data_IF_431114371320
#
_entry.id   IF_431114371320
#
_cell.length_a   1.000
_cell.length_b   1.000
_cell.length_c   1.000
_cell.angle_alpha   90.00
_cell.angle_beta   90.00
_cell.angle_gamma   90.00
#
_symmetry.space_group_name_H-M   'P 1'
#
loop_
_entity.id
_entity.type
_entity.pdbx_description
1 polymer ?
#
# COMPACT_ATOMS: atom_id res chain seq x y z
N UNK A 1 -55.83 2.61 35.58
CA UNK A 1 -56.72 1.25 34.91
C UNK A 1 -55.35 1.02 33.99
N UNK A 2 -54.68 -0.15 34.41
CA UNK A 2 -53.75 -0.77 33.89
C UNK A 2 -53.69 -1.84 33.10
N UNK A 3 -53.17 -1.82 31.90
CA UNK A 3 -53.55 -2.81 31.26
C UNK A 3 -51.60 -3.66 30.70
N UNK A 4 -51.97 -4.45 31.70
CA UNK A 4 -50.36 -5.59 31.28
C UNK A 4 -50.81 -6.73 30.26
N UNK A 5 -50.12 -6.08 29.35
CA UNK A 5 -49.40 -6.99 28.31
C UNK A 5 -48.38 -8.20 28.26
N UNK A 6 -48.91 -9.48 28.42
CA UNK A 6 -48.27 -10.81 28.62
C UNK A 6 -47.14 -10.89 26.82
N UNK A 7 -46.56 -11.68 27.79
CA UNK A 7 -45.21 -12.40 27.10
C UNK A 7 -45.86 -13.43 25.63
N UNK A 8 -45.24 -13.39 24.45
CA UNK A 8 -45.49 -13.91 23.61
C UNK A 8 -44.45 -15.44 23.65
N UNK A 9 -44.91 -17.03 23.46
CA UNK A 9 -44.41 -17.86 23.84
C UNK A 9 -43.34 -18.35 22.35
N UNK A 10 -42.26 -19.03 23.31
CA UNK A 10 -40.90 -19.70 22.31
C UNK A 10 -41.59 -21.00 21.19
N UNK A 11 -41.69 -20.60 20.64
CA UNK A 11 -41.91 -22.17 19.34
C UNK A 11 -40.44 -22.53 19.13
N UNK A 12 -40.38 -24.05 19.67
CA UNK A 12 -39.49 -25.46 19.64
C UNK A 12 -39.31 -25.50 17.70
N UNK A 13 -38.31 -25.44 17.25
CA UNK A 13 -38.26 -26.09 15.84
C UNK A 13 -37.34 -27.70 16.26
N UNK A 14 -38.40 -28.62 15.42
CA UNK A 14 -37.83 -30.08 15.82
C UNK A 14 -36.37 -30.55 14.88
N UNK A 15 -36.07 -31.42 15.83
CA UNK A 15 -34.48 -32.17 15.30
C UNK A 15 -34.97 -32.90 14.51
N UNK A 16 -34.40 -32.73 13.18
CA UNK A 16 -33.94 -33.97 11.98
C UNK A 16 -33.30 -34.88 12.30
N UNK A 17 -33.79 -35.79 11.90
CA UNK A 17 -32.97 -37.29 12.18
C UNK A 17 -31.82 -37.51 11.33
N UNK A 18 -30.51 -38.28 12.02
CA UNK A 18 -29.56 -38.65 10.93
C UNK A 18 -29.34 -39.96 10.39
N UNK A 19 -29.53 -40.00 8.85
CA UNK A 19 -29.53 -41.05 8.45
C UNK A 19 -27.93 -41.51 7.90
N UNK A 20 -27.64 -42.54 8.64
CA UNK A 20 -26.60 -43.05 8.12
C UNK A 20 -26.32 -43.78 6.83
N UNK A 21 -25.82 -43.19 5.91
CA UNK A 21 -25.08 -44.06 4.62
C UNK A 21 -23.72 -44.44 4.56
N UNK A 22 -23.65 -45.37 4.15
CA UNK A 22 -22.32 -46.83 3.94
C UNK A 22 -21.35 -46.14 3.36
N UNK A 23 -20.46 -46.59 3.83
CA UNK A 23 -19.15 -46.39 3.07
C UNK A 23 -18.41 -46.93 1.29
N UNK A 24 -17.93 -45.48 1.31
CA UNK A 24 -17.18 -45.97 -0.10
C UNK A 24 -15.86 -45.76 0.15
N UNK A 25 -15.23 -46.61 -0.16
CA UNK A 25 -13.41 -46.69 0.08
C UNK A 25 -12.77 -45.59 -0.73
N UNK A 26 -11.82 -44.46 -0.68
CA UNK A 26 -11.01 -43.73 -1.34
C UNK A 26 -10.14 -44.34 -2.79
N UNK A 27 -11.19 -43.72 -3.46
CA UNK A 27 -9.89 -44.22 -5.08
C UNK A 27 -8.23 -43.35 -5.41
N UNK A 28 -7.43 -44.49 -5.17
CA UNK A 28 -6.05 -44.14 -5.63
C UNK A 28 -6.50 -42.68 -6.14
N UNK A 29 -5.58 -41.58 -5.79
CA UNK A 29 -4.81 -40.35 -6.58
C UNK A 29 -4.18 -40.58 -7.65
N UNK A 30 -4.31 -40.27 -8.85
CA UNK A 30 -3.31 -40.14 -9.98
C UNK A 30 -2.22 -39.48 -9.57
N UNK A 31 -1.16 -40.10 -9.91
CA UNK A 31 0.47 -39.71 -9.49
C UNK A 31 0.81 -38.80 -10.45
N UNK A 32 1.34 -37.55 -9.68
CA UNK A 32 1.61 -36.10 -10.33
C UNK A 32 2.82 -35.97 -10.99
N UNK A 33 2.71 -36.48 -12.07
CA UNK A 33 4.06 -35.94 -13.13
C UNK A 33 5.26 -35.39 -12.91
N UNK A 34 6.37 -35.79 -12.95
CA UNK A 34 7.89 -35.71 -12.40
C UNK A 34 8.15 -34.23 -13.11
N UNK A 35 8.04 -32.87 -12.67
CA UNK A 35 8.73 -31.72 -12.64
C UNK A 35 10.19 -32.14 -13.50
N UNK A 36 10.15 -31.68 -14.79
CA UNK A 36 11.11 -31.50 -15.77
C UNK A 36 12.07 -30.63 -15.35
N UNK A 37 13.39 -30.72 -14.68
CA UNK A 37 14.03 -29.39 -13.85
C UNK A 37 14.90 -28.99 -15.63
N UNK A 38 13.82 -27.93 -15.53
CA UNK A 38 15.04 -26.56 -16.48
C UNK A 38 15.67 -26.22 -16.26
N UNK A 39 16.87 -27.01 -17.15
CA UNK A 39 18.64 -26.09 -17.20
C UNK A 39 18.14 -24.60 -16.65
N UNK A 40 19.45 -24.43 -16.03
CA UNK A 40 19.59 -22.50 -16.24
C UNK A 40 20.47 -22.47 -17.59
N UNK A 41 19.94 -22.18 -18.60
CA UNK A 41 20.64 -21.21 -19.13
C UNK A 41 21.37 -20.38 -18.80
N UNK A 42 22.97 -20.35 -18.52
CA UNK A 42 23.70 -19.33 -18.27
C UNK A 42 23.60 -18.04 -18.84
N UNK A 43 22.80 -16.78 -18.44
CA UNK A 43 23.09 -15.86 -19.61
C UNK A 43 24.00 -15.30 -19.54
N UNK A 44 24.85 -15.41 -20.80
CA UNK A 44 25.71 -14.57 -20.93
C UNK A 44 26.12 -13.09 -20.43
N UNK A 45 27.22 -12.23 -19.72
CA UNK A 45 27.06 -11.06 -19.18
C UNK A 45 27.06 -10.31 -20.68
N UNK A 46 26.26 -9.01 -20.19
CA UNK A 46 25.87 -8.34 -21.62
C UNK A 46 26.94 -7.20 -21.59
N UNK A 47 27.55 -7.42 -22.34
CA UNK A 47 29.64 -6.51 -22.55
C UNK A 47 28.72 -5.47 -23.36
N UNK A 48 27.68 -4.79 -22.95
CA UNK A 48 27.36 -3.25 -23.23
C UNK A 48 28.74 -1.95 -23.42
N UNK A 49 29.30 -1.64 -23.81
CA UNK A 49 30.17 -0.70 -23.84
C UNK A 49 29.27 0.84 -22.90
N UNK A 50 29.84 1.43 -22.73
CA UNK A 50 28.98 2.29 -21.61
C UNK A 50 28.81 3.66 -22.74
N UNK A 51 27.45 3.61 -23.17
CA UNK A 51 26.74 4.70 -23.93
C UNK A 51 26.28 5.94 -22.85
N UNK A 52 26.68 7.16 -22.48
CA UNK A 52 26.74 7.75 -21.51
C UNK A 52 25.33 8.62 -21.70
N UNK A 53 24.13 7.69 -21.50
CA UNK A 53 22.87 8.01 -21.15
C UNK A 53 23.19 9.23 -20.22
N UNK A 54 22.65 10.00 -20.03
CA UNK A 54 22.50 10.75 -18.98
C UNK A 54 20.72 10.52 -17.95
N UNK A 55 20.51 9.04 -18.25
CA UNK A 55 19.02 9.08 -17.59
C UNK A 55 19.27 8.31 -16.47
N UNK A 56 19.28 9.06 -15.41
CA UNK A 56 19.50 8.90 -13.53
C UNK A 56 18.52 7.17 -13.68
N UNK A 57 18.49 6.51 -14.14
CA UNK A 57 17.58 5.30 -13.81
C UNK A 57 18.27 4.19 -13.23
N UNK A 58 19.25 4.54 -12.30
CA UNK A 58 20.06 3.27 -11.82
C UNK A 58 19.12 2.39 -11.10
N UNK A 59 19.31 0.71 -11.54
CA UNK A 59 18.42 -0.20 -10.82
C UNK A 59 19.00 0.01 -9.41
N UNK A 60 18.11 0.72 -8.28
CA UNK A 60 17.79 0.60 -7.28
C UNK A 60 17.88 -0.45 -6.49
N UNK A 61 19.24 -0.61 -5.69
CA UNK A 61 19.77 -2.08 -5.11
C UNK A 61 18.56 -2.17 -3.86
N UNK A 62 18.52 -3.04 -3.13
CA UNK A 62 18.02 -3.67 -1.42
C UNK A 62 18.38 -2.30 -0.83
N UNK A 63 19.53 -1.63 -0.77
CA UNK A 63 19.91 -1.11 0.30
C UNK A 63 18.92 0.66 -0.21
N UNK A 64 18.94 0.98 -1.39
CA UNK A 64 18.23 2.26 -1.37
C UNK A 64 16.63 2.26 -1.50
N UNK A 65 16.15 1.23 -1.48
CA UNK A 65 14.77 0.83 -0.97
C UNK A 65 14.81 1.25 1.09
N UNK A 66 15.78 0.34 1.64
CA UNK A 66 15.93 0.72 2.87
C UNK A 66 16.69 1.77 3.33
N UNK A 67 17.52 2.81 3.07
CA UNK A 67 17.86 4.06 2.66
C UNK A 67 17.40 5.18 2.63
N UNK A 68 15.95 5.08 1.39
CA UNK A 68 14.60 5.85 1.05
C UNK A 68 13.66 5.68 2.36
N UNK A 69 14.10 4.14 3.41
CA UNK A 69 12.44 4.20 4.44
C UNK A 69 13.18 4.93 5.05
N UNK A 70 13.95 4.93 5.84
CA UNK A 70 15.34 5.30 6.94
C UNK A 70 15.54 6.78 6.56
N UNK A 71 15.68 7.48 5.34
CA UNK A 71 15.12 8.91 5.27
C UNK A 71 14.28 9.60 5.45
N UNK A 72 12.79 8.70 5.21
CA UNK A 72 11.90 9.47 5.25
C UNK A 72 10.98 9.12 6.92
N UNK A 73 11.61 8.14 7.61
CA UNK A 73 11.19 8.16 9.28
C UNK A 73 12.20 9.18 9.77
N UNK A 74 13.25 9.63 9.21
CA UNK A 74 14.10 10.77 9.97
C UNK A 74 13.13 12.13 9.43
N UNK A 75 12.61 12.26 8.61
CA UNK A 75 11.97 13.12 8.14
C UNK A 75 10.77 13.29 8.66
N UNK A 76 9.85 12.59 8.59
CA UNK A 76 8.46 12.36 9.29
C UNK A 76 7.86 11.89 10.10
N UNK A 77 8.54 10.39 11.00
CA UNK A 77 8.57 9.91 11.74
C UNK A 77 7.58 8.72 11.44
N UNK A 78 7.41 8.07 12.01
CA UNK A 78 6.29 6.66 11.33
C UNK A 78 4.96 6.94 10.90
N UNK A 79 5.06 8.08 10.43
CA UNK A 79 3.52 8.42 9.70
C UNK A 79 3.06 8.06 8.61
N UNK A 80 1.80 7.37 8.23
CA UNK A 80 1.05 7.01 6.78
C UNK A 80 1.29 8.36 5.95
N UNK A 81 1.62 8.66 4.92
CA UNK A 81 1.48 9.94 3.93
C UNK A 81 -0.38 10.25 3.74
N UNK A 82 -0.77 9.15 3.65
CA UNK A 82 -2.17 9.30 3.11
C UNK A 82 -3.35 9.11 4.47
N UNK A 83 -3.19 8.77 5.33
CA UNK A 83 -4.10 9.30 6.68
C UNK A 83 -3.47 9.65 7.97
N UNK A 84 -2.19 10.56 7.59
CA UNK A 84 -2.06 11.12 8.63
C UNK A 84 -1.19 9.96 9.96
N UNK A 85 -1.78 9.14 10.27
CA UNK A 85 -2.03 8.14 11.06
C UNK A 85 -0.78 7.62 11.76
N UNK A 86 -0.44 8.10 13.11
CA UNK A 86 1.19 7.81 13.73
C UNK A 86 0.62 6.15 13.80
N UNK A 87 1.88 5.58 13.19
CA UNK A 87 1.60 3.81 13.81
C UNK A 87 3.34 3.57 14.33
N UNK A 88 3.86 1.94 14.33
CA UNK A 88 5.23 1.59 14.93
C UNK A 88 6.08 1.51 13.66
N UNK A 89 7.01 2.61 13.87
CA UNK A 89 8.05 1.99 12.72
C UNK A 89 8.28 0.76 12.04
N UNK A 90 7.96 -0.50 13.06
CA UNK A 90 8.01 -2.12 12.28
C UNK A 90 6.85 -2.18 11.58
N UNK A 91 5.76 -1.50 11.75
CA UNK A 91 4.39 -1.87 11.24
C UNK A 91 4.40 -0.76 9.89
N UNK A 92 4.92 0.28 9.66
CA UNK A 92 4.76 1.07 8.66
C UNK A 92 6.04 0.48 7.67
N UNK A 93 5.44 0.73 6.13
CA UNK A 93 6.01 0.46 4.91
C UNK A 93 5.83 1.24 3.97
N UNK A 94 7.01 0.85 2.73
CA UNK A 94 7.09 1.81 1.64
C UNK A 94 6.19 1.60 1.03
N UNK A 95 4.94 2.94 0.20
CA UNK A 95 4.68 2.30 -1.00
C UNK A 95 4.65 3.14 -2.19
N UNK A 96 4.45 2.42 -3.41
CA UNK A 96 4.95 3.22 -4.72
C UNK A 96 3.61 3.78 -4.80
N UNK A 97 3.71 5.68 -4.79
CA UNK A 97 2.81 6.46 -5.68
C UNK A 97 1.83 5.49 -7.36
N UNK A 98 3.52 5.79 -8.05
CA UNK A 98 2.79 4.83 -9.21
C UNK A 98 3.37 3.54 -8.94
N UNK A 99 2.22 2.79 -8.99
CA UNK A 99 2.44 0.48 -8.92
C UNK A 99 3.85 0.56 -9.79
N UNK A 100 4.32 0.02 -9.41
CA UNK A 100 5.34 -0.86 -9.59
C UNK A 100 5.38 -1.45 -11.32
N UNK A 101 4.68 -2.26 -11.05
CA UNK A 101 4.13 -2.90 -12.27
C UNK A 101 5.44 -4.13 -12.88
N UNK A 102 6.16 -4.69 -11.65
CA UNK A 102 6.73 -5.11 -12.08
C UNK A 102 8.51 -4.55 -12.30
N UNK A 103 8.33 -3.44 -12.57
CA UNK A 103 9.40 -2.35 -13.23
C UNK A 103 10.08 -1.73 -11.74
N UNK A 104 11.46 -1.98 -11.91
CA UNK A 104 12.58 -0.96 -11.03
C UNK A 104 12.92 0.13 -11.18
N UNK A 105 12.58 0.29 -12.21
CA UNK A 105 12.80 2.33 -12.50
C UNK A 105 11.40 2.33 -11.45
N UNK A 106 10.57 2.50 -10.79
CA UNK A 106 10.12 2.84 -10.01
C UNK A 106 10.43 2.83 -8.59
N UNK A 107 11.34 2.08 -7.98
CA UNK A 107 11.71 2.00 -6.59
C UNK A 107 12.55 3.26 -6.92
N UNK A 108 12.45 4.57 -7.08
CA UNK A 108 13.17 5.81 -6.81
C UNK A 108 12.45 6.66 -5.48
N UNK A 109 13.41 7.66 -4.83
CA UNK A 109 12.57 8.06 -4.01
C UNK A 109 11.28 9.16 -4.09
N UNK A 110 11.44 9.73 -5.26
CA UNK A 110 10.60 10.61 -5.65
C UNK A 110 9.33 9.64 -6.35
N UNK A 111 9.48 8.41 -5.99
CA UNK A 111 8.17 7.52 -6.48
C UNK A 111 7.38 6.93 -5.04
N UNK A 112 8.33 6.70 -3.93
CA UNK A 112 8.22 5.94 -2.77
C UNK A 112 7.43 7.01 -1.26
N UNK A 113 6.58 6.64 -0.57
CA UNK A 113 6.02 6.93 0.55
C UNK A 113 5.98 6.30 1.44
N UNK A 114 6.13 6.72 2.92
CA UNK A 114 5.59 5.72 3.64
C UNK A 114 3.97 5.42 4.21
N UNK A 115 3.68 4.26 4.07
CA UNK A 115 1.86 4.21 4.02
C UNK A 115 2.03 3.22 5.36
N UNK A 116 0.65 3.16 5.98
CA UNK A 116 0.39 1.95 6.97
C UNK A 116 -0.40 0.60 5.70
N UNK A 117 -0.51 -0.30 6.55
CA UNK A 117 -0.99 -1.75 5.69
C UNK A 117 -2.35 -1.34 5.78
N UNK A 118 -2.95 -0.73 6.13
CA UNK A 118 -4.84 -0.14 5.64
C UNK A 118 -4.67 0.54 4.42
N UNK A 119 -3.58 1.54 4.13
CA UNK A 119 -4.00 2.54 3.41
C UNK A 119 -3.08 1.82 1.80
N UNK A 120 -1.80 1.13 2.15
CA UNK A 120 -1.47 0.37 1.29
C UNK A 120 -2.23 -0.54 0.23
N UNK A 121 -2.99 -1.91 1.61
CA UNK A 121 -3.85 -2.21 1.14
C UNK A 121 -4.86 -1.80 0.27
N UNK A 122 -5.34 -0.45 0.79
CA UNK A 122 -6.24 -0.06 -0.38
C UNK A 122 -6.14 0.72 -1.46
N UNK A 123 -4.74 0.91 -1.35
CA UNK A 123 -3.90 1.39 -2.55
C UNK A 123 -3.81 0.54 -3.78
N UNK A 124 -3.43 -0.70 -3.18
CA UNK A 124 -2.82 -1.90 -4.35
C UNK A 124 -2.30 -1.32 -5.54
N UNK A 125 -2.75 -1.81 -6.58
CA UNK A 125 -2.22 -2.17 -8.14
C UNK A 125 -3.33 -0.23 -8.46
N UNK A 126 -4.27 0.34 -7.95
CA UNK A 126 -4.62 1.43 -8.10
C UNK A 126 -3.91 2.29 -8.77
N UNK A 127 -4.24 3.34 -10.09
CA UNK A 127 -4.02 4.49 -10.25
C UNK A 127 -3.59 5.62 -8.99
N UNK A 128 -2.92 6.25 -9.45
CA UNK A 128 -2.52 7.30 -8.16
C UNK A 128 -3.68 8.15 -8.24
N UNK A 129 -4.10 8.75 -9.45
CA UNK A 129 -5.28 9.56 -9.60
C UNK A 129 -6.73 9.12 -8.80
N UNK A 130 -7.01 8.24 -9.51
CA UNK A 130 -8.31 7.00 -9.02
C UNK A 130 -8.35 6.78 -7.61
N UNK A 131 -6.67 6.80 -6.94
CA UNK A 131 -6.51 6.64 -5.92
C UNK A 131 -6.74 7.75 -4.66
N UNK A 132 -6.43 8.69 -4.95
CA UNK A 132 -6.72 10.01 -4.36
C UNK A 132 -8.26 10.66 -4.43
N UNK A 133 -8.96 10.66 -5.94
CA UNK A 133 -10.09 11.26 -5.92
C UNK A 133 -11.12 10.19 -5.07
N UNK A 134 -10.53 9.13 -4.75
CA UNK A 134 -11.74 8.03 -3.71
C UNK A 134 -11.61 8.82 -2.29
N UNK A 135 -10.54 9.41 -1.94
CA UNK A 135 -10.43 10.42 -0.71
C UNK A 135 -9.93 11.96 -0.44
N UNK A 136 -10.36 12.60 -0.69
CA UNK A 136 -9.42 14.01 -0.95
C UNK A 136 -8.62 14.42 -0.01
N UNK A 137 -8.43 14.06 1.40
CA UNK A 137 -7.99 13.88 2.49
C UNK A 137 -6.17 13.53 2.15
N UNK A 138 -6.24 12.16 1.42
CA UNK A 138 -5.02 11.66 0.75
C UNK A 138 -3.87 12.69 0.25
N UNK A 139 -4.60 13.08 -0.52
CA UNK A 139 -4.21 14.24 -1.55
C UNK A 139 -3.78 15.48 -0.82
N UNK A 140 -4.46 15.84 0.40
CA UNK A 140 -3.76 16.76 1.29
C UNK A 140 -2.53 16.51 2.10
N UNK A 141 -3.15 15.22 2.62
CA UNK A 141 -1.71 14.49 3.34
C UNK A 141 -0.57 14.66 2.99
N UNK A 142 -0.40 14.25 1.32
CA UNK A 142 0.90 13.98 0.69
C UNK A 142 1.33 15.48 0.07
N UNK A 143 0.29 16.45 0.35
CA UNK A 143 1.07 17.91 0.33
C UNK A 143 2.29 18.44 1.49
N UNK A 144 1.89 17.75 2.56
CA UNK A 144 3.27 17.06 4.11
C UNK A 144 3.84 16.10 3.78
N UNK A 145 3.30 14.99 3.56
CA UNK A 145 4.45 13.95 3.70
C UNK A 145 4.93 13.70 2.45
N UNK A 146 4.69 13.85 1.58
CA UNK A 146 5.16 13.81 -0.33
C UNK A 146 5.81 14.78 -0.81
N UNK A 147 6.54 15.84 -0.31
CA UNK A 147 7.03 16.81 -0.73
C UNK A 147 7.59 16.26 -1.73
N UNK A 148 9.08 15.41 -1.76
CA UNK A 148 9.97 14.74 -1.97
C UNK A 148 9.38 14.36 -3.89
N UNK A 149 8.27 14.18 -3.67
CA UNK A 149 7.92 13.12 -4.82
C UNK A 149 8.11 14.20 -5.94
N UNK A 150 8.02 12.87 -7.11
CA UNK A 150 8.26 13.68 -8.37
C UNK A 150 7.28 15.00 -8.88
N UNK A 151 7.42 16.00 -9.64
CA UNK A 151 7.15 17.48 -9.68
C UNK A 151 5.40 17.00 -10.45
N UNK A 152 5.50 16.30 -10.84
CA UNK A 152 4.02 15.72 -11.64
C UNK A 152 2.85 14.98 -10.63
N UNK A 153 3.74 14.55 -9.88
CA UNK A 153 3.04 13.07 -8.60
C UNK A 153 2.21 14.59 -7.63
N UNK A 154 3.03 15.70 -7.40
CA UNK A 154 3.29 16.49 -6.27
C UNK A 154 1.69 17.72 -7.18
N UNK A 155 2.22 17.92 -8.59
CA UNK A 155 1.16 18.76 -8.85
C UNK A 155 -0.18 18.13 -9.12
N UNK A 156 -0.35 16.67 -9.18
CA UNK A 156 -1.87 15.98 -9.15
C UNK A 156 -2.18 16.01 -8.10
N UNK A 157 -1.36 15.73 -6.88
CA UNK A 157 -2.08 16.00 -5.40
C UNK A 157 -2.29 17.17 -5.14
N UNK A 158 -1.84 18.61 -5.28
CA UNK A 158 -2.40 20.12 -5.43
C UNK A 158 -3.39 20.19 -6.40
N UNK A 159 -3.88 20.18 -7.35
CA UNK A 159 -5.27 19.90 -8.53
C UNK A 159 -6.32 19.11 -7.34
N UNK A 160 -6.02 18.51 -7.24
CA UNK A 160 -7.21 17.65 -5.75
C UNK A 160 -7.57 18.44 -5.02
N UNK A 161 -6.34 18.46 -3.66
CA UNK A 161 -5.90 19.27 -2.72
C UNK A 161 -6.97 20.17 -2.84
N UNK A 162 -6.54 20.94 -3.80
CA UNK A 162 -7.19 22.79 -3.74
C UNK A 162 -6.84 23.59 -3.19
N UNK A 163 -6.99 24.93 -3.10
CA UNK A 163 -6.12 26.14 -3.29
C UNK A 163 -5.86 26.06 -1.44
N UNK A 164 -6.89 25.89 -0.83
CA UNK A 164 -7.22 25.97 0.89
C UNK A 164 -6.24 25.53 1.25
N UNK A 165 -5.99 23.47 0.93
CA UNK A 165 -5.35 22.69 1.04
C UNK A 165 -4.03 22.96 1.04
N UNK A 166 -3.25 23.37 -0.12
CA UNK A 166 -2.13 24.45 -0.09
C UNK A 166 -1.76 24.97 0.54
N UNK A 167 -2.56 26.34 0.96
CA UNK A 167 -2.11 27.14 1.73
C UNK A 167 -2.02 26.56 3.46
N UNK A 168 -2.82 25.05 3.48
CA UNK A 168 -2.23 24.93 4.86
C UNK A 168 -1.08 24.97 5.15
N UNK A 169 -0.84 23.96 3.99
CA UNK A 169 0.62 22.97 4.34
C UNK A 169 1.80 23.65 4.13
N UNK A 170 1.44 25.18 3.01
CA UNK A 170 2.30 25.58 2.83
C UNK A 170 2.71 26.52 4.59
N UNK A 171 1.60 26.87 5.39
CA UNK A 171 1.58 27.40 6.86
C UNK A 171 1.99 26.37 7.90
N UNK A 172 1.62 25.08 7.69
CA UNK A 172 2.41 24.11 8.63
C UNK A 172 3.78 23.54 8.58
N UNK A 173 3.96 24.18 7.07
CA UNK A 173 5.91 23.93 6.72
C UNK A 173 6.67 25.03 7.17
N UNK A 174 6.09 26.05 7.44
CA UNK A 174 6.84 26.82 8.07
C UNK A 174 6.86 27.34 9.72
N UNK A 175 6.33 26.55 10.27
CA UNK A 175 5.92 26.33 11.62
C UNK A 175 7.33 25.06 12.01
N UNK A 176 8.05 26.01 13.23
CA UNK A 176 9.43 25.19 13.15
C UNK A 176 8.85 23.58 14.33
N UNK A 177 7.54 23.69 14.98
CA UNK A 177 7.10 22.47 15.76
C UNK A 177 6.30 20.97 14.92
N UNK A 178 6.09 21.78 13.38
CA UNK A 178 5.85 20.64 12.41
C UNK A 178 6.59 19.52 12.23
N UNK A 179 6.74 18.05 11.82
CA UNK A 179 5.44 17.44 12.03
C UNK A 179 5.04 16.98 13.24
N UNK A 180 6.14 17.32 14.55
CA UNK A 180 5.93 16.83 15.80
C UNK A 180 4.64 17.16 16.96
N UNK A 181 3.94 18.04 16.28
CA UNK A 181 3.05 18.36 17.20
C UNK A 181 2.31 17.06 17.80
N UNK A 182 2.32 16.81 18.96
CA UNK A 182 2.00 15.79 20.42
C UNK A 182 0.50 16.20 20.22
#
# INVERSE_FOLDING_TARGET
MTERRKPAAKQSRPAKAVSKAAGKAPAKAPAKPAAKKRSRRSRKPYRGTPTESQHTSLPTSRNAYTETRDWLLAQHGPICAYCERKVSPRAITLDHVTPRRGQTAYDRRDNLVLSCSACNAAKADKPFLAFLLGNRERAENLLHYGTHLSPMLIDLARQIAGPDAIARAERDRLDPDYPYRD
#
